data_IF_271370082764
#
_entry.id   IF_271370082764
#
_cell.length_a   1.000
_cell.length_b   1.000
_cell.length_c   1.000
_cell.angle_alpha   90.00
_cell.angle_beta   90.00
_cell.angle_gamma   90.00
#
_symmetry.space_group_name_H-M   'P 1'
#
loop_
_entity.id
_entity.type
_entity.pdbx_description
1 polymer ?
#
# COMPACT_ATOMS: atom_id res chain seq x y z
N UNK A 1 5.59 11.08 -4.61
CA UNK A 1 6.03 9.58 -4.72
C UNK A 1 6.65 9.17 -6.03
N UNK A 2 5.51 9.09 -6.96
CA UNK A 2 5.40 8.28 -8.42
C UNK A 2 6.16 9.17 -9.23
N UNK A 3 6.24 10.80 -9.53
CA UNK A 3 6.92 11.21 -10.17
C UNK A 3 8.18 11.16 -9.62
N UNK A 4 8.67 11.01 -8.39
CA UNK A 4 10.42 11.00 -7.68
C UNK A 4 10.66 9.91 -8.41
N UNK A 5 9.99 8.83 -8.27
CA UNK A 5 10.53 7.56 -8.68
C UNK A 5 10.62 7.25 -10.32
N UNK A 6 9.77 7.64 -11.09
CA UNK A 6 10.02 7.45 -12.10
C UNK A 6 10.80 8.71 -13.24
N UNK A 7 11.84 9.79 -12.15
CA UNK A 7 12.44 10.28 -12.65
C UNK A 7 14.21 10.13 -12.41
N UNK A 8 14.41 8.84 -11.99
CA UNK A 8 15.43 7.92 -11.75
C UNK A 8 15.60 6.54 -12.24
N UNK A 9 16.67 6.31 -13.33
CA UNK A 9 16.10 4.72 -13.93
C UNK A 9 16.95 3.47 -12.94
N UNK A 10 17.74 4.82 -11.46
CA UNK A 10 18.30 3.35 -10.68
C UNK A 10 16.85 2.05 -9.90
N UNK A 11 15.43 2.60 -10.71
CA UNK A 11 14.19 2.21 -9.40
C UNK A 11 13.08 1.51 -10.73
N UNK A 12 12.86 0.35 -10.80
CA UNK A 12 12.32 -0.56 -11.50
C UNK A 12 10.52 -0.11 -10.71
N UNK A 13 10.42 0.65 -11.79
CA UNK A 13 8.76 0.92 -10.78
C UNK A 13 7.72 0.43 -12.42
N UNK A 14 6.56 -0.39 -11.62
CA UNK A 14 5.09 -0.91 -12.26
C UNK A 14 4.25 -0.06 -12.22
N UNK A 15 3.24 0.96 -12.76
CA UNK A 15 1.81 1.47 -12.39
C UNK A 15 1.07 0.31 -12.73
N UNK A 16 0.20 0.49 -11.96
CA UNK A 16 -0.88 -0.54 -11.95
C UNK A 16 -2.45 -0.33 -11.69
N UNK A 17 -3.25 -0.63 -12.36
CA UNK A 17 -4.73 0.15 -12.06
C UNK A 17 -5.20 -0.26 -10.66
N UNK A 18 -5.27 -0.54 -9.82
CA UNK A 18 -5.52 -0.17 -8.82
C UNK A 18 -4.34 -0.84 -7.99
N UNK A 19 -5.12 -0.78 -6.35
CA UNK A 19 -4.07 -1.13 -5.05
C UNK A 19 -4.36 -2.71 -5.16
N UNK A 20 -5.38 -2.79 -5.20
CA UNK A 20 -5.45 -4.89 -5.14
C UNK A 20 -4.16 -5.34 -6.30
N UNK A 21 -4.24 -4.54 -7.30
CA UNK A 21 -3.56 -5.31 -8.57
C UNK A 21 -2.12 -4.98 -7.58
N UNK A 22 -1.89 -4.08 -7.27
CA UNK A 22 -0.30 -3.85 -7.01
C UNK A 22 -0.16 -4.80 -5.69
N UNK A 23 -0.62 -5.00 -4.44
CA UNK A 23 -0.02 -6.32 -3.83
C UNK A 23 -0.31 -7.67 -4.81
N UNK A 24 -1.27 -8.46 -5.63
CA UNK A 24 -0.97 -8.94 -7.01
C UNK A 24 0.36 -9.38 -7.37
N UNK A 25 0.50 -8.17 -7.89
CA UNK A 25 1.96 -8.04 -8.84
C UNK A 25 3.16 -8.20 -8.42
N UNK A 26 3.07 -7.29 -6.73
CA UNK A 26 3.64 -7.62 -5.87
C UNK A 26 4.44 -8.97 -5.53
N UNK A 27 3.22 -9.76 -4.77
CA UNK A 27 3.47 -11.25 -5.25
C UNK A 27 3.84 -12.32 -6.05
N UNK A 28 3.35 -11.49 -7.54
CA UNK A 28 4.26 -12.55 -8.41
C UNK A 28 5.11 -12.04 -8.71
N UNK A 29 6.01 -10.79 -8.04
CA UNK A 29 7.50 -10.43 -8.40
C UNK A 29 8.18 -11.35 -7.50
N UNK A 30 7.67 -11.05 -5.99
CA UNK A 30 8.43 -12.10 -4.98
C UNK A 30 8.34 -13.65 -5.65
N UNK A 31 7.42 -14.50 -6.11
CA UNK A 31 7.30 -15.70 -6.30
C UNK A 31 8.62 -16.01 -7.56
N UNK A 32 8.37 -14.74 -8.57
CA UNK A 32 9.09 -15.56 -9.66
C UNK A 32 10.89 -15.12 -9.52
N UNK A 33 11.10 -14.09 -8.16
CA UNK A 33 12.49 -13.48 -8.53
C UNK A 33 12.94 -14.27 -6.89
N UNK A 34 12.44 -14.52 -6.03
CA UNK A 34 12.63 -14.24 -4.13
C UNK A 34 13.16 -13.03 -4.02
N UNK A 35 12.76 -11.94 -3.90
CA UNK A 35 13.04 -10.38 -3.72
C UNK A 35 12.17 -10.11 -2.84
N UNK A 36 11.91 -9.03 -2.12
CA UNK A 36 11.00 -8.61 -1.42
C UNK A 36 10.31 -7.27 -2.46
N UNK A 37 9.34 -6.87 -2.62
CA UNK A 37 8.47 -5.96 -3.54
C UNK A 37 8.55 -5.09 -2.46
N UNK A 38 8.19 -3.94 -2.95
CA UNK A 38 7.87 -2.55 -1.91
C UNK A 38 6.37 -1.90 -2.79
N UNK A 39 5.49 -2.11 -1.90
CA UNK A 39 3.87 -1.45 -2.89
C UNK A 39 3.86 -0.11 -2.54
N UNK A 40 3.55 1.11 -2.71
CA UNK A 40 3.65 2.92 -2.63
C UNK A 40 2.34 2.88 -2.76
N UNK A 41 1.43 3.46 -2.02
CA UNK A 41 -0.14 3.73 -2.34
C UNK A 41 -0.55 5.11 -1.29
N UNK A 42 -1.56 5.57 -1.38
CA UNK A 42 -2.44 6.20 -0.61
C UNK A 42 -3.36 5.36 0.56
N UNK A 43 -3.14 5.91 1.66
CA UNK A 43 -4.16 5.53 3.03
C UNK A 43 -5.52 5.15 2.31
N UNK A 44 -6.38 6.04 1.67
CA UNK A 44 -7.34 5.80 1.06
C UNK A 44 -7.48 4.76 0.21
N UNK A 45 -6.58 3.99 -0.50
CA UNK A 45 -6.55 2.87 -1.14
C UNK A 45 -6.23 1.54 -0.26
N UNK A 46 -6.07 1.84 1.09
CA UNK A 46 -5.78 0.66 1.89
C UNK A 46 -6.78 -0.84 1.84
N UNK A 47 -8.43 -0.16 1.50
CA UNK A 47 -9.46 -1.06 1.24
C UNK A 47 -9.84 -1.97 0.33
N UNK A 48 -9.29 -1.60 -0.79
CA UNK A 48 -8.49 -2.32 -1.92
C UNK A 48 -7.68 -3.03 -1.98
N UNK A 49 -7.01 -2.99 -0.94
CA UNK A 49 -5.50 -4.09 -0.38
C UNK A 49 -6.06 -4.87 -0.17
N UNK A 50 -7.07 -5.01 0.63
CA UNK A 50 -7.82 -5.91 2.20
C UNK A 50 -7.72 -7.43 1.32
N UNK A 51 -8.30 -7.88 0.34
CA UNK A 51 -8.49 -9.23 -0.19
C UNK A 51 -7.00 -9.63 -0.56
N UNK A 52 -6.59 -9.23 -1.60
CA UNK A 52 -5.10 -9.65 -1.69
C UNK A 52 -4.00 -9.85 -0.68
N UNK A 53 -4.02 -9.19 0.41
CA UNK A 53 -3.37 -8.71 1.70
C UNK A 53 -3.65 -9.81 2.42
N UNK A 54 -4.65 -10.39 2.49
CA UNK A 54 -5.68 -11.04 3.55
C UNK A 54 -5.08 -12.45 3.34
N UNK A 55 -5.65 -12.71 1.31
CA UNK A 55 -5.23 -14.23 0.58
C UNK A 55 -3.87 -14.55 0.53
N UNK A 56 -2.58 -13.28 0.40
CA UNK A 56 -1.25 -13.61 -0.31
C UNK A 56 -0.10 -13.34 0.99
N UNK A 57 -0.45 -12.23 1.85
CA UNK A 57 0.70 -11.57 2.79
C UNK A 57 0.54 -12.19 4.01
N UNK A 58 -0.85 -12.03 4.55
CA UNK A 58 -0.80 -12.18 5.64
C UNK A 58 -0.62 -14.10 6.36
N UNK A 59 0.72 -13.85 7.85
CA UNK A 59 0.84 -14.70 8.36
C UNK A 59 0.39 -16.27 8.55
N UNK A 60 -1.22 -16.12 8.55
CA UNK A 60 -1.71 -17.23 8.74
C UNK A 60 -1.88 -18.21 7.26
N UNK A 61 -2.00 -16.90 6.29
CA UNK A 61 -2.37 -17.46 4.32
C UNK A 61 -0.95 -17.97 3.91
N UNK A 62 -0.45 -17.53 3.18
CA UNK A 62 1.34 -17.69 2.67
C UNK A 62 2.29 -17.18 3.29
N UNK A 63 1.65 -16.09 3.55
CA UNK A 63 3.47 -15.36 4.80
C UNK A 63 4.23 -14.63 3.61
N UNK A 64 3.72 -14.12 2.03
CA UNK A 64 4.38 -13.23 1.35
C UNK A 64 5.23 -12.45 1.61
N UNK A 65 6.06 -11.66 1.65
CA UNK A 65 7.40 -10.63 2.19
C UNK A 65 6.56 -9.32 1.25
N UNK A 66 6.36 -8.34 1.95
CA UNK A 66 5.87 -7.45 0.83
C UNK A 66 5.67 -5.91 2.12
N UNK A 67 7.19 -4.77 1.16
CA UNK A 67 6.87 -4.00 2.36
C UNK A 67 6.09 -2.47 1.93
N UNK A 68 5.14 -2.07 2.36
CA UNK A 68 3.87 -0.80 2.33
C UNK A 68 4.22 0.06 2.70
N UNK A 69 4.33 1.72 1.76
CA UNK A 69 4.28 2.83 2.06
C UNK A 69 3.53 3.66 2.07
N UNK A 70 3.06 3.91 2.57
CA UNK A 70 1.92 4.82 2.81
C UNK A 70 1.60 5.95 2.72
N UNK A 71 1.39 6.69 1.68
CA UNK A 71 0.68 8.46 1.83
C UNK A 71 -0.26 8.97 2.57
N UNK A 72 0.14 9.92 3.69
CA UNK A 72 -1.35 9.87 4.87
C UNK A 72 -1.84 11.15 3.95
N UNK A 73 -3.45 10.69 3.59
CA UNK A 73 -4.38 11.95 3.84
C UNK A 73 -4.77 11.96 4.98
N UNK A 74 -5.12 13.39 5.17
CA UNK A 74 -5.61 14.31 6.78
C UNK A 74 -4.75 13.61 7.68
N UNK A 75 -3.53 13.68 7.60
CA UNK A 75 -2.40 13.57 8.70
C UNK A 75 -2.90 14.47 9.56
N UNK A 76 -2.56 14.51 11.35
CA UNK A 76 -3.27 15.19 12.22
C UNK A 76 -1.98 16.02 12.72
N UNK A 77 -2.46 17.86 12.08
CA UNK A 77 -2.39 18.69 12.49
C UNK A 77 -1.59 19.07 11.16
N UNK A 78 -2.06 18.93 10.12
CA UNK A 78 -1.26 18.90 8.67
C UNK A 78 -2.78 19.60 8.26
N UNK A 79 -2.32 20.75 7.66
CA UNK A 79 -3.78 21.49 6.50
C UNK A 79 -4.25 20.24 5.37
N UNK A 80 -4.94 19.35 5.18
CA UNK A 80 -5.51 19.06 3.93
C UNK A 80 -7.45 19.62 4.11
N UNK A 81 -7.53 19.01 2.63
CA UNK A 81 -8.89 19.38 2.21
C UNK A 81 -10.11 18.26 3.28
N UNK A 82 -11.24 18.37 3.36
CA UNK A 82 -12.20 18.64 4.59
C UNK A 82 -12.28 16.76 4.40
N UNK A 83 -12.93 16.31 2.71
CA UNK A 83 -13.02 14.74 2.53
C UNK A 83 -11.52 13.92 3.25
N UNK A 84 -10.29 14.81 2.93
CA UNK A 84 -8.86 13.90 3.24
C UNK A 84 -8.57 13.53 5.02
N UNK A 85 -9.26 15.20 5.42
CA UNK A 85 -9.30 15.15 6.82
C UNK A 85 -10.06 13.85 7.47
N UNK A 86 -11.29 13.56 7.23
CA UNK A 86 -12.10 12.67 7.47
C UNK A 86 -11.53 10.73 7.26
N UNK A 87 -10.82 11.19 5.72
CA UNK A 87 -10.04 9.98 5.71
C UNK A 87 -9.04 9.75 6.46
N UNK A 88 -8.21 10.79 7.08
CA UNK A 88 -7.43 10.80 8.13
C UNK A 88 -7.88 9.98 8.87
N UNK A 89 -8.69 10.59 9.59
CA UNK A 89 -9.64 10.10 11.12
C UNK A 89 -9.81 8.37 11.26
N UNK A 90 -10.48 8.36 9.87
CA UNK A 90 -11.30 6.85 10.24
C UNK A 90 -10.12 5.72 9.63
N UNK A 91 -8.86 6.42 9.08
CA UNK A 91 -7.36 5.13 8.81
C UNK A 91 -7.46 4.61 10.10
N UNK A 92 -6.76 5.52 11.67
CA UNK A 92 -6.35 5.31 12.53
C UNK A 92 -7.50 4.44 12.80
N UNK A 93 -9.05 4.59 13.49
CA UNK A 93 -9.78 3.66 13.68
C UNK A 93 -9.72 2.46 13.05
N UNK A 94 -9.84 1.99 11.76
CA UNK A 94 -9.73 0.84 10.95
C UNK A 94 -8.71 0.11 11.37
N UNK A 95 -7.75 0.13 12.17
CA UNK A 95 -6.08 -0.23 12.49
C UNK A 95 -5.87 -0.08 13.57
N UNK A 96 -6.36 0.96 15.01
CA UNK A 96 -6.58 0.62 15.86
C UNK A 96 -7.17 -0.58 16.75
N UNK A 97 -7.14 -1.68 16.46
CA UNK A 97 -7.96 -2.87 16.73
C UNK A 97 -6.61 -4.11 17.08
N UNK A 98 -6.64 -5.05 17.93
CA UNK A 98 -5.54 -5.71 18.40
C UNK A 98 -5.46 -6.16 17.23
N UNK A 99 -5.14 -6.25 15.88
CA UNK A 99 -4.45 -6.76 14.45
C UNK A 99 -2.98 -6.56 14.28
#
# INVERSE_FOLDING_TARGET
>A
MCKFINADSLYFNITVANEGNAVAVATGYHLATGKTPIVYLQNSGIGNTMNPIISLINDRAYTMPCVFIMGWRGEPGIHDELQHMFQGEITLDEYSGPF
#
